data_IF_766656879357
#
_entry.id   IF_766656879357
#
_cell.length_a   1.000
_cell.length_b   1.000
_cell.length_c   1.000
_cell.angle_alpha   90.00
_cell.angle_beta   90.00
_cell.angle_gamma   90.00
#
_symmetry.space_group_name_H-M   'P 1'
#
loop_
_entity.id
_entity.type
_entity.pdbx_description
1 polymer ?
#
# COMPACT_ATOMS: atom_id res chain seq x y z
N UNK A 1 -46.35 -68.53 -7.52
CA UNK A 1 -47.61 -68.82 -8.14
C UNK A 1 -47.47 -67.40 -7.68
N UNK A 2 -47.87 -66.21 -7.95
CA UNK A 2 -48.67 -65.20 -8.23
C UNK A 2 -48.03 -63.76 -8.82
N UNK A 3 -47.91 -63.98 -10.32
CA UNK A 3 -47.28 -62.40 -10.75
C UNK A 3 -48.76 -61.20 -10.13
N UNK A 4 -47.83 -60.35 -9.78
CA UNK A 4 -48.51 -58.89 -9.98
C UNK A 4 -48.02 -58.06 -11.08
N UNK A 5 -48.24 -57.90 -12.23
CA UNK A 5 -48.48 -56.32 -13.05
C UNK A 5 -48.45 -55.47 -12.46
N UNK A 6 -47.71 -54.25 -12.10
CA UNK A 6 -48.39 -53.29 -11.23
C UNK A 6 -47.60 -51.85 -12.25
N UNK A 7 -48.37 -51.44 -13.25
CA UNK A 7 -48.64 -50.52 -14.09
C UNK A 7 -47.86 -49.50 -13.39
N UNK A 8 -46.83 -48.57 -14.41
CA UNK A 8 -46.07 -47.45 -14.11
C UNK A 8 -46.35 -46.50 -14.87
N UNK A 9 -47.40 -45.72 -14.36
CA UNK A 9 -47.57 -44.05 -15.25
C UNK A 9 -46.34 -43.50 -15.02
N UNK A 10 -46.02 -43.09 -16.34
CA UNK A 10 -44.90 -42.15 -16.36
C UNK A 10 -45.75 -40.67 -16.17
N UNK A 11 -45.17 -40.42 -15.05
CA UNK A 11 -45.61 -38.55 -14.97
C UNK A 11 -44.50 -38.03 -14.57
N UNK A 12 -43.86 -37.20 -16.05
CA UNK A 12 -43.20 -36.59 -16.02
C UNK A 12 -43.02 -35.36 -15.11
N UNK A 13 -42.21 -36.00 -14.13
CA UNK A 13 -42.23 -33.93 -12.77
C UNK A 13 -40.93 -33.55 -13.48
N UNK A 14 -42.07 -32.16 -13.88
CA UNK A 14 -40.87 -31.31 -14.27
C UNK A 14 -39.91 -30.78 -13.27
N UNK A 15 -38.68 -31.08 -12.99
CA UNK A 15 -38.00 -30.55 -11.85
C UNK A 15 -37.09 -29.67 -11.89
N UNK A 16 -37.58 -29.16 -12.56
CA UNK A 16 -36.84 -26.97 -12.18
C UNK A 16 -35.74 -27.54 -11.20
N UNK A 17 -35.32 -28.04 -11.20
CA UNK A 17 -33.87 -27.70 -10.40
C UNK A 17 -33.57 -26.65 -9.73
N UNK A 18 -34.29 -25.91 -8.78
CA UNK A 18 -33.88 -24.63 -8.17
C UNK A 18 -32.37 -25.26 -7.50
N UNK A 19 -31.48 -25.13 -8.37
CA UNK A 19 -29.80 -25.25 -7.05
C UNK A 19 -30.56 -24.14 -6.11
N UNK A 20 -30.61 -24.41 -5.07
CA UNK A 20 -30.21 -23.86 -3.51
C UNK A 20 -28.81 -23.40 -3.78
N UNK A 21 -28.29 -21.78 -4.22
CA UNK A 21 -27.31 -21.72 -3.91
C UNK A 21 -27.08 -21.28 -2.33
N UNK A 22 -26.52 -22.68 -1.94
CA UNK A 22 -26.11 -22.32 -0.63
C UNK A 22 -25.06 -21.80 -0.39
N UNK A 23 -25.23 -20.39 -0.12
CA UNK A 23 -24.49 -19.10 0.02
C UNK A 23 -23.75 -19.44 0.70
N UNK A 24 -22.38 -20.53 1.03
CA UNK A 24 -21.88 -20.43 2.23
C UNK A 24 -20.76 -19.58 2.81
N UNK A 25 -21.76 -18.81 3.71
CA UNK A 25 -21.11 -17.72 4.63
C UNK A 25 -20.12 -18.65 5.36
N UNK A 26 -18.89 -18.47 5.06
CA UNK A 26 -17.43 -18.53 5.56
C UNK A 26 -16.97 -17.21 6.39
N UNK A 27 -17.49 -17.51 7.27
CA UNK A 27 -16.85 -16.24 8.17
C UNK A 27 -15.42 -16.48 8.50
N UNK A 28 -15.10 -15.48 7.64
CA UNK A 28 -13.47 -15.30 7.73
C UNK A 28 -13.66 -14.32 8.91
N UNK A 29 -13.12 -14.71 10.25
CA UNK A 29 -12.45 -13.89 11.06
C UNK A 29 -11.01 -13.23 10.78
N UNK A 30 -11.09 -11.29 10.84
CA UNK A 30 -9.80 -10.98 10.91
C UNK A 30 -9.11 -11.86 11.75
N UNK A 31 -7.81 -12.24 11.47
CA UNK A 31 -7.02 -12.92 12.27
C UNK A 31 -6.10 -11.82 12.32
N UNK A 32 -5.84 -10.82 13.90
CA UNK A 32 -4.34 -10.56 14.13
C UNK A 32 -3.61 -10.93 13.28
N UNK A 33 -2.42 -9.80 12.11
CA UNK A 33 -1.15 -10.28 11.87
C UNK A 33 -0.58 -9.66 12.53
N UNK A 34 0.29 -10.61 13.75
CA UNK A 34 1.09 -10.23 14.68
C UNK A 34 2.36 -11.64 14.08
N UNK A 35 3.43 -10.46 13.90
CA UNK A 35 4.49 -11.27 13.91
C UNK A 35 5.98 -10.92 15.22
N UNK A 36 6.50 -12.09 15.61
CA UNK A 36 7.48 -11.29 16.58
C UNK A 36 9.02 -11.69 15.52
N UNK A 37 9.44 -10.89 16.25
CA UNK A 37 11.08 -10.27 15.19
C UNK A 37 12.00 -10.00 16.50
N UNK A 38 13.36 -10.49 16.17
CA UNK A 38 14.42 -11.19 17.23
C UNK A 38 15.42 -10.29 16.76
N UNK A 39 16.01 -9.94 17.48
CA UNK A 39 17.29 -8.66 17.44
C UNK A 39 18.30 -9.13 18.30
N UNK A 40 19.56 -9.69 18.09
CA UNK A 40 20.81 -10.03 18.68
C UNK A 40 21.21 -8.84 19.50
N UNK A 41 21.48 -7.84 19.07
CA UNK A 41 21.23 -6.30 19.76
C UNK A 41 21.76 -5.91 21.48
N UNK A 42 20.70 -6.65 21.97
CA UNK A 42 19.99 -6.23 23.02
C UNK A 42 20.21 -7.36 24.22
N UNK A 43 21.41 -8.57 23.46
CA UNK A 43 21.57 -10.05 24.55
C UNK A 43 22.84 -10.29 24.44
N UNK A 44 23.35 -10.36 25.76
CA UNK A 44 24.81 -10.94 25.85
C UNK A 44 24.79 -12.04 26.10
N UNK A 45 24.14 -13.03 25.93
CA UNK A 45 24.22 -14.20 25.33
C UNK A 45 23.67 -14.91 23.69
N UNK A 46 23.91 -15.26 23.26
CA UNK A 46 23.00 -15.73 21.86
C UNK A 46 22.76 -17.19 22.27
N UNK A 47 21.44 -17.57 22.55
CA UNK A 47 21.15 -19.11 22.44
C UNK A 47 19.73 -19.17 21.57
N UNK A 48 20.16 -20.15 20.51
CA UNK A 48 19.50 -20.56 19.47
C UNK A 48 18.13 -21.11 19.92
N UNK A 49 16.78 -19.97 20.20
CA UNK A 49 15.55 -20.75 20.12
C UNK A 49 15.18 -20.52 18.66
N UNK A 50 14.06 -21.80 18.47
CA UNK A 50 13.12 -21.96 17.16
C UNK A 50 11.77 -21.18 17.69
N UNK A 51 12.13 -19.91 16.97
CA UNK A 51 10.86 -19.05 16.94
C UNK A 51 9.46 -19.24 15.85
N UNK A 52 8.51 -19.05 16.51
CA UNK A 52 7.69 -20.35 15.57
C UNK A 52 6.81 -18.71 14.94
N UNK A 53 7.19 -18.81 13.57
CA UNK A 53 6.41 -17.76 12.59
C UNK A 53 5.32 -18.04 11.83
N UNK A 54 4.29 -17.17 12.45
CA UNK A 54 3.28 -17.20 11.78
C UNK A 54 3.09 -16.66 10.08
N UNK A 55 2.98 -17.41 8.97
CA UNK A 55 2.82 -16.41 7.87
C UNK A 55 2.03 -15.35 8.19
N UNK A 56 2.20 -14.45 7.23
CA UNK A 56 1.50 -12.85 7.19
C UNK A 56 0.84 -13.14 6.15
N UNK A 57 -0.27 -13.19 5.90
CA UNK A 57 -1.41 -12.86 5.32
C UNK A 57 -2.00 -11.53 4.57
N UNK A 58 -2.01 -10.96 3.70
CA UNK A 58 -2.09 -9.82 3.55
C UNK A 58 -3.14 -10.57 2.11
N UNK A 59 -4.24 -9.26 2.32
CA UNK A 59 -5.75 -9.08 0.87
C UNK A 59 -5.31 -8.38 -0.32
N UNK A 60 -5.30 -8.27 -1.11
CA UNK A 60 -5.28 -7.38 -1.91
C UNK A 60 -6.74 -6.66 -2.00
N UNK A 61 -6.70 -5.24 -2.17
CA UNK A 61 -7.89 -4.59 -2.46
C UNK A 61 -8.59 -3.81 -1.40
N UNK A 62 -7.83 -3.78 0.20
CA UNK A 62 -8.15 -3.76 1.09
C UNK A 62 -6.65 -2.81 2.18
N UNK A 63 -6.69 -2.21 2.95
CA UNK A 63 -5.81 -1.76 3.89
C UNK A 63 -5.40 -2.78 4.77
N UNK A 64 -4.40 -3.29 5.16
CA UNK A 64 -3.46 -4.39 5.90
C UNK A 64 -3.00 -4.18 7.10
N UNK A 65 -3.24 -3.79 8.00
CA UNK A 65 -2.49 -3.53 9.41
C UNK A 65 -1.84 -4.62 9.96
N UNK A 66 -0.51 -4.63 9.43
CA UNK A 66 0.14 -5.48 10.47
C UNK A 66 0.81 -5.04 11.86
N UNK A 67 0.65 -6.10 12.28
CA UNK A 67 1.72 -5.07 14.17
C UNK A 67 2.83 -6.21 14.19
N UNK A 68 3.90 -5.77 14.55
CA UNK A 68 5.28 -6.33 14.48
C UNK A 68 5.59 -6.48 16.53
N UNK A 69 6.45 -7.06 16.92
CA UNK A 69 6.54 -7.31 18.66
C UNK A 69 8.12 -7.83 18.61
N UNK A 70 9.03 -6.22 18.74
CA UNK A 70 10.65 -6.88 19.03
C UNK A 70 10.82 -7.61 19.88
N UNK A 71 11.60 -8.26 19.82
CA UNK A 71 12.15 -9.09 21.52
C UNK A 71 13.21 -9.40 21.26
N UNK A 72 13.86 -10.00 22.45
CA UNK A 72 15.49 -9.78 22.65
C UNK A 72 15.88 -11.48 22.25
N UNK A 73 16.76 -12.38 22.25
CA UNK A 73 17.20 -13.57 22.26
C UNK A 73 16.52 -14.33 23.50
N UNK A 74 15.96 -14.05 24.70
CA UNK A 74 15.60 -14.44 25.89
C UNK A 74 14.01 -14.64 25.30
N UNK A 75 13.22 -13.99 24.20
CA UNK A 75 12.13 -13.74 23.66
C UNK A 75 10.86 -12.64 25.10
N UNK A 76 12.05 -11.78 25.40
CA UNK A 76 11.61 -10.71 26.47
C UNK A 76 10.95 -9.34 25.42
N UNK A 77 9.41 -9.15 25.49
CA UNK A 77 9.97 -7.39 24.79
C UNK A 77 10.99 -6.48 24.86
N UNK A 78 11.30 -5.69 23.95
CA UNK A 78 12.78 -4.92 24.56
C UNK A 78 11.82 -3.49 23.68
N UNK A 79 11.83 -2.58 24.65
CA UNK A 79 11.66 -0.91 24.15
C UNK A 79 12.37 -0.39 23.25
N UNK A 80 11.29 0.16 22.29
CA UNK A 80 11.57 0.77 21.17
C UNK A 80 11.52 2.22 21.40
N UNK A 81 10.52 2.73 22.28
CA UNK A 81 10.31 4.08 22.21
C UNK A 81 11.34 4.73 22.45
N UNK A 82 11.51 6.34 21.69
CA UNK A 82 12.35 7.02 21.30
C UNK A 82 13.68 6.82 21.58
N UNK A 83 14.13 5.39 21.11
CA UNK A 83 15.49 4.75 20.99
C UNK A 83 15.32 4.31 19.38
N UNK A 84 14.34 4.13 18.69
CA UNK A 84 14.58 3.07 17.11
C UNK A 84 13.34 3.70 16.47
N UNK A 85 13.61 4.01 15.42
CA UNK A 85 12.60 3.93 14.49
C UNK A 85 12.37 2.52 13.79
N UNK A 86 11.59 1.80 13.36
CA UNK A 86 11.57 0.84 13.18
C UNK A 86 11.20 1.13 11.43
N UNK A 87 11.88 0.31 10.92
CA UNK A 87 11.29 0.07 9.44
C UNK A 87 11.05 -1.52 8.28
N UNK A 88 10.38 -1.29 7.72
CA UNK A 88 9.94 -2.48 7.35
C UNK A 88 10.01 -2.43 5.55
N UNK A 89 11.04 -3.35 4.94
CA UNK A 89 11.22 -3.17 3.67
C UNK A 89 9.98 -4.50 2.90
N UNK A 90 9.50 -4.80 2.12
CA UNK A 90 8.52 -5.71 1.32
C UNK A 90 9.26 -5.51 0.13
N UNK A 91 9.20 -7.17 -0.22
CA UNK A 91 9.79 -7.38 -1.55
C UNK A 91 8.97 -8.02 -2.10
N UNK A 92 8.58 -7.88 -3.68
CA UNK A 92 7.96 -9.09 -4.24
C UNK A 92 8.67 -10.72 -4.51
N UNK A 93 8.25 -11.19 -5.31
CA UNK A 93 8.58 -12.70 -5.22
C UNK A 93 10.06 -12.31 -6.59
N UNK A 94 10.00 -11.39 -7.24
CA UNK A 94 11.16 -10.62 -8.53
C UNK A 94 12.26 -10.32 -7.44
N UNK A 95 12.01 -10.12 -5.78
CA UNK A 95 13.48 -9.44 -5.45
C UNK A 95 13.15 -8.30 -5.50
N UNK A 96 11.49 -7.38 -6.09
CA UNK A 96 12.32 -5.40 -6.63
C UNK A 96 11.04 -5.30 -4.87
N UNK A 97 11.85 -4.20 -4.90
CA UNK A 97 11.35 -3.53 -3.21
C UNK A 97 9.76 -3.18 -3.85
N UNK A 98 9.21 -3.86 -3.24
CA UNK A 98 8.03 -2.31 -3.59
C UNK A 98 7.85 -1.38 -2.64
N UNK A 99 8.04 -1.68 -1.04
CA UNK A 99 8.08 -0.53 -0.35
C UNK A 99 8.69 -0.35 0.95
N UNK A 100 8.75 0.57 1.15
CA UNK A 100 9.65 0.61 2.82
C UNK A 100 8.63 1.60 3.61
N UNK A 101 7.84 0.65 4.63
CA UNK A 101 6.82 1.60 5.52
C UNK A 101 7.92 1.65 6.96
N UNK A 102 7.53 3.37 7.25
CA UNK A 102 8.07 3.61 8.29
C UNK A 102 6.96 2.97 9.53
N UNK A 103 7.34 2.67 10.51
CA UNK A 103 6.66 1.93 11.68
C UNK A 103 5.96 2.29 12.90
N UNK A 104 5.07 2.46 13.04
CA UNK A 104 4.07 3.56 14.27
C UNK A 104 3.92 2.65 15.29
N UNK A 105 5.40 2.93 16.52
CA UNK A 105 5.31 2.80 17.54
C UNK A 105 3.93 2.90 18.34
N UNK A 106 3.40 1.94 18.65
CA UNK A 106 2.53 1.30 19.61
C UNK A 106 2.60 1.45 21.11
N UNK A 107 4.13 1.22 21.90
CA UNK A 107 4.17 1.27 22.81
C UNK A 107 4.11 2.73 23.59
N UNK A 108 4.10 3.13 24.88
CA UNK A 108 3.56 4.08 25.58
C UNK A 108 4.22 3.88 27.02
N UNK A 109 4.37 5.45 27.52
CA UNK A 109 5.18 5.13 28.54
C UNK A 109 4.43 4.16 30.11
N UNK A 110 3.26 3.46 29.51
CA UNK A 110 2.49 2.47 30.42
C UNK A 110 3.21 1.08 29.69
N UNK A 111 3.25 0.36 30.49
CA UNK A 111 3.89 -1.13 30.38
C UNK A 111 3.18 -2.09 29.23
N UNK A 112 2.40 -1.47 28.68
CA UNK A 112 1.32 -2.24 27.73
C UNK A 112 1.83 -2.17 26.45
N UNK A 113 1.98 -2.99 25.22
CA UNK A 113 2.49 -2.67 23.73
C UNK A 113 3.95 -2.94 23.84
N UNK A 114 5.48 -3.12 24.94
CA UNK A 114 6.21 -2.58 24.79
C UNK A 114 6.95 -3.41 23.57
N UNK A 115 7.77 -2.73 22.84
CA UNK A 115 8.29 -3.33 21.98
C UNK A 115 7.26 -3.63 20.42
N UNK A 116 5.79 -3.07 20.56
CA UNK A 116 4.98 -3.15 19.63
C UNK A 116 5.12 -2.18 18.51
N UNK A 117 5.23 -1.98 17.60
CA UNK A 117 4.70 -1.09 15.67
C UNK A 117 3.66 -1.64 15.09
N UNK A 118 3.38 -1.01 14.47
CA UNK A 118 2.62 -1.61 13.03
C UNK A 118 2.84 -0.72 11.74
N UNK A 119 2.91 -1.77 10.91
CA UNK A 119 2.50 -0.63 9.38
C UNK A 119 1.12 -0.93 8.93
N UNK A 120 1.16 -0.44 7.58
CA UNK A 120 -0.25 -0.31 6.95
C UNK A 120 0.25 -0.93 5.84
N UNK A 121 -0.03 -1.92 4.79
CA UNK A 121 -0.12 -2.07 3.55
C UNK A 121 -1.16 -1.74 2.66
N UNK A 122 -1.34 -0.56 2.41
CA UNK A 122 -2.60 -0.27 1.71
C UNK A 122 -2.62 -1.40 0.64
N UNK A 123 -4.67 -0.86 0.04
CA UNK A 123 -4.81 -0.78 -1.19
C UNK A 123 -4.10 -0.26 -2.38
N UNK A 124 -3.43 0.72 -2.64
CA UNK A 124 -3.04 1.04 -3.15
C UNK A 124 -1.40 0.50 -3.50
N UNK A 125 -1.15 0.04 -2.19
CA UNK A 125 0.48 -0.44 -2.27
C UNK A 125 0.01 -1.67 -3.01
N UNK A 126 -0.93 -2.58 -3.15
CA UNK A 126 -0.55 -3.91 -3.54
C UNK A 126 -1.30 -3.78 -5.15
N UNK A 127 -2.21 -2.55 -5.45
CA UNK A 127 -2.84 -2.67 -6.94
C UNK A 127 -2.29 -3.59 -8.03
N UNK A 128 -0.99 -3.60 -8.35
CA UNK A 128 -0.82 -3.90 -9.97
C UNK A 128 0.18 -4.81 -9.35
N UNK A 129 -0.17 -5.68 -8.14
CA UNK A 129 0.24 -7.30 -8.10
C UNK A 129 -0.44 -7.90 -7.82
N UNK A 130 -0.13 -9.39 -8.78
CA UNK A 130 -0.96 -10.57 -8.60
C UNK A 130 -0.59 -11.18 -7.22
N UNK A 131 -1.63 -12.13 -7.11
CA UNK A 131 -1.21 -13.14 -5.50
C UNK A 131 0.29 -13.93 -6.20
N UNK A 132 0.78 -13.36 -4.66
CA UNK A 132 2.48 -14.10 -4.60
C UNK A 132 3.05 -14.01 -2.99
N UNK A 133 4.01 -14.84 -3.13
CA UNK A 133 4.80 -14.87 -2.05
C UNK A 133 5.99 -13.53 -1.75
N UNK A 134 5.48 -12.71 -1.05
CA UNK A 134 6.39 -11.52 -0.88
C UNK A 134 7.37 -12.21 0.43
N UNK A 135 8.54 -11.34 0.37
CA UNK A 135 9.73 -11.01 1.24
C UNK A 135 9.39 -9.73 2.21
N UNK A 136 9.65 -9.86 3.64
CA UNK A 136 9.67 -8.44 3.94
C UNK A 136 11.29 -8.60 5.27
N UNK A 137 11.88 -7.48 5.32
CA UNK A 137 13.11 -7.51 6.69
C UNK A 137 12.99 -6.47 7.21
N UNK A 138 12.74 -6.40 8.49
CA UNK A 138 12.72 -5.52 9.64
C UNK A 138 14.19 -5.29 9.75
N UNK A 139 14.22 -3.95 10.26
CA UNK A 139 15.21 -3.23 10.97
C UNK A 139 14.71 -2.15 11.95
N UNK A 140 15.97 -1.76 12.87
CA UNK A 140 15.76 -0.75 13.83
C UNK A 140 16.64 0.32 13.49
N UNK A 141 16.32 1.58 13.33
CA UNK A 141 17.06 2.98 13.18
C UNK A 141 17.53 3.58 14.03
N UNK A 142 18.57 3.59 15.03
CA UNK A 142 18.57 4.18 15.78
C UNK A 142 18.69 6.01 16.08
N UNK A 143 17.84 6.14 16.57
CA UNK A 143 17.38 7.79 16.75
C UNK A 143 18.81 8.34 16.85
N UNK A 144 19.66 8.34 17.75
CA UNK A 144 20.84 8.68 17.80
C UNK A 144 21.71 9.48 17.03
N UNK A 145 22.21 7.97 16.51
CA UNK A 145 23.21 8.14 15.47
C UNK A 145 23.19 7.52 13.84
N UNK A 146 21.52 7.30 13.72
CA UNK A 146 20.92 6.89 12.86
C UNK A 146 21.61 5.49 12.35
N UNK A 147 22.14 4.28 13.51
CA UNK A 147 22.68 2.89 12.50
C UNK A 147 21.97 2.63 12.83
N UNK A 148 21.46 1.28 11.63
CA UNK A 148 20.30 0.38 11.73
C UNK A 148 21.06 -1.02 12.41
N UNK A 149 20.21 -1.51 13.16
CA UNK A 149 19.83 -2.74 14.21
C UNK A 149 19.49 -4.09 12.89
N UNK A 150 19.71 -4.85 12.81
CA UNK A 150 19.10 -5.72 12.04
C UNK A 150 18.04 -6.79 12.98
N UNK A 151 17.04 -6.94 12.28
CA UNK A 151 16.69 -7.66 13.12
C UNK A 151 16.21 -9.46 12.48
N UNK A 152 15.80 -10.80 12.89
CA UNK A 152 15.45 -11.91 12.57
C UNK A 152 14.16 -12.49 12.28
N UNK A 153 13.56 -12.20 11.29
CA UNK A 153 11.78 -12.39 11.17
C UNK A 153 11.91 -13.83 10.93
N UNK A 154 12.78 -14.50 10.66
CA UNK A 154 12.63 -16.26 10.20
C UNK A 154 14.54 -16.64 11.12
N UNK A 155 14.23 -17.35 11.88
CA UNK A 155 15.60 -18.13 12.48
C UNK A 155 16.29 -19.15 11.84
N UNK A 156 15.17 -20.05 10.72
CA UNK A 156 16.32 -20.90 9.94
C UNK A 156 17.15 -20.33 8.53
N UNK A 157 16.58 -18.93 8.38
CA UNK A 157 16.65 -18.33 6.87
C UNK A 157 17.38 -17.03 7.35
N UNK A 158 17.46 -16.56 7.82
CA UNK A 158 18.02 -15.56 8.40
C UNK A 158 17.08 -14.44 8.60
N UNK A 159 17.52 -12.87 7.96
CA UNK A 159 16.62 -12.04 8.30
C UNK A 159 15.22 -11.39 7.83
N UNK A 160 15.11 -12.36 6.55
CA UNK A 160 13.87 -12.22 6.34
C UNK A 160 12.37 -12.93 6.28
N UNK A 161 11.75 -12.64 6.72
CA UNK A 161 10.21 -13.39 6.69
C UNK A 161 9.40 -13.41 5.38
N UNK A 162 8.29 -14.06 5.20
CA UNK A 162 7.33 -14.44 4.34
C UNK A 162 5.85 -13.53 4.80
N UNK A 163 5.56 -13.05 3.16
CA UNK A 163 4.21 -12.40 3.26
C UNK A 163 3.35 -13.38 1.94
N UNK A 164 2.29 -13.47 2.69
CA UNK A 164 1.21 -14.39 1.61
C UNK A 164 0.00 -13.18 1.31
N UNK A 165 0.46 -12.76 -0.31
CA UNK A 165 -0.97 -12.26 -0.80
C UNK A 165 -1.37 -12.48 -1.34
N UNK A 166 -2.85 -12.71 -0.49
CA UNK A 166 -4.10 -13.25 -1.06
C UNK A 166 -4.19 -12.28 -2.63
N UNK A 167 -5.08 -12.98 -3.52
CA UNK A 167 -5.43 -12.42 -4.83
C UNK A 167 -6.64 -12.12 -4.37
N UNK A 168 -7.26 -10.50 -5.51
CA UNK A 168 -8.22 -9.83 -4.89
C UNK A 168 -9.60 -10.18 -4.72
N UNK A 169 -10.17 -10.14 -3.21
CA UNK A 169 -11.34 -10.54 -3.20
C UNK A 169 -12.08 -9.19 -3.24
N UNK A 170 -11.60 -8.34 -3.49
CA UNK A 170 -12.16 -6.73 -3.88
C UNK A 170 -11.29 -5.55 -4.78
N UNK A 171 -11.84 -5.98 -5.76
CA UNK A 171 -11.23 -4.91 -6.85
C UNK A 171 -11.58 -3.54 -5.92
N UNK A 172 -10.80 -3.00 -5.24
CA UNK A 172 -10.15 -1.72 -4.62
C UNK A 172 -10.67 -0.78 -5.83
N UNK A 173 -11.35 0.60 -6.21
CA UNK A 173 -10.96 1.54 -6.38
C UNK A 173 -10.02 2.02 -5.89
N UNK A 174 -8.92 2.54 -6.63
CA UNK A 174 -7.93 3.77 -5.75
C UNK A 174 -8.32 4.69 -6.14
N UNK A 175 -8.66 6.08 -5.23
CA UNK A 175 -9.00 7.17 -5.53
C UNK A 175 -7.67 7.71 -5.55
N UNK A 176 -8.36 8.67 -6.58
CA UNK A 176 -7.10 9.58 -7.14
C UNK A 176 -6.77 10.42 -6.06
N UNK A 177 -5.49 10.79 -6.18
CA UNK A 177 -4.81 11.97 -5.26
C UNK A 177 -5.43 13.45 -5.84
N UNK A 178 -5.98 14.53 -4.67
CA UNK A 178 -6.42 15.83 -5.49
C UNK A 178 -5.63 17.08 -4.71
N UNK A 179 -5.21 18.21 -5.62
CA UNK A 179 -4.83 19.22 -5.87
C UNK A 179 -5.72 20.25 -5.93
N UNK A 180 -6.18 20.66 -4.64
CA UNK A 180 -7.13 22.13 -4.69
C UNK A 180 -5.98 23.42 -4.22
N UNK A 181 -5.05 23.23 -4.08
CA UNK A 181 -4.28 24.30 -3.43
C UNK A 181 -3.23 24.64 -4.25
N UNK A 182 -3.14 26.24 -4.56
CA UNK A 182 -1.71 26.80 -5.15
C UNK A 182 -1.97 27.99 -4.57
N UNK A 183 -0.35 28.05 -4.35
CA UNK A 183 0.51 29.18 -3.48
C UNK A 183 1.40 29.43 -4.62
N UNK A 184 1.27 30.93 -4.96
CA UNK A 184 2.17 31.53 -5.72
C UNK A 184 2.38 30.94 -7.52
N UNK A 185 0.74 30.32 -7.60
CA UNK A 185 0.63 29.88 -8.94
C UNK A 185 1.34 28.37 -9.14
N UNK A 186 1.64 27.47 -8.17
CA UNK A 186 2.23 26.42 -7.54
C UNK A 186 1.37 25.42 -6.71
N UNK A 187 1.00 24.32 -7.04
CA UNK A 187 0.24 23.90 -6.17
C UNK A 187 1.45 22.77 -5.35
N UNK A 188 0.29 22.23 -4.07
CA UNK A 188 0.96 21.86 -2.85
C UNK A 188 1.49 20.48 -3.73
N UNK A 189 2.41 19.97 -3.45
CA UNK A 189 3.07 18.41 -4.19
C UNK A 189 2.63 17.42 -3.73
N UNK A 190 2.47 16.35 -4.68
CA UNK A 190 2.01 14.97 -4.39
C UNK A 190 3.11 13.94 -4.79
N UNK A 191 2.88 13.04 -3.99
CA UNK A 191 3.73 11.70 -3.75
C UNK A 191 3.37 10.99 -5.19
N UNK A 192 4.22 10.75 -6.88
CA UNK A 192 3.88 10.42 -7.35
C UNK A 192 3.99 8.81 -7.45
N UNK A 193 4.33 8.38 -6.34
CA UNK A 193 3.98 6.53 -5.95
C UNK A 193 4.82 5.70 -7.00
N UNK A 194 5.83 6.27 -7.13
CA UNK A 194 6.73 5.46 -8.66
C UNK A 194 6.59 3.38 -7.85
N UNK A 195 6.29 3.44 -6.84
CA UNK A 195 6.45 1.67 -6.62
C UNK A 195 5.28 0.89 -6.83
N UNK A 196 4.03 2.13 -7.05
CA UNK A 196 2.49 1.35 -7.66
C UNK A 196 2.60 1.27 -9.65
N UNK A 197 3.31 2.20 -9.67
CA UNK A 197 3.21 2.64 -11.39
C UNK A 197 4.35 1.49 -11.75
N UNK A 198 4.94 0.80 -11.54
CA UNK A 198 5.82 -0.24 -12.27
C UNK A 198 6.67 0.29 -13.26
N UNK A 199 6.53 -0.66 -14.30
CA UNK A 199 7.39 -0.28 -15.54
C UNK A 199 6.88 0.69 -16.71
N UNK A 200 5.69 0.85 -16.82
CA UNK A 200 4.70 1.85 -17.70
C UNK A 200 4.88 2.96 -17.10
N UNK A 201 5.10 3.56 -15.87
CA UNK A 201 4.89 4.76 -14.84
C UNK A 201 4.36 5.80 -15.94
N UNK A 202 2.83 5.32 -16.65
CA UNK A 202 2.11 6.26 -16.68
C UNK A 202 1.07 7.03 -15.58
N UNK A 203 0.83 8.17 -16.15
CA UNK A 203 0.37 8.84 -15.50
C UNK A 203 -0.74 9.91 -15.71
N UNK A 204 -2.28 9.56 -15.21
CA UNK A 204 -3.17 10.57 -15.91
C UNK A 204 -3.50 11.60 -14.94
N UNK A 205 -3.62 12.91 -15.47
CA UNK A 205 -4.30 13.94 -14.72
C UNK A 205 -5.61 14.74 -15.47
N UNK A 206 -6.57 15.12 -14.62
CA UNK A 206 -7.30 15.38 -15.10
C UNK A 206 -7.73 17.06 -14.21
N UNK A 207 -7.71 18.01 -15.06
CA UNK A 207 -7.83 19.12 -14.48
C UNK A 207 -9.52 20.02 -14.28
N UNK A 208 -9.45 20.37 -13.44
CA UNK A 208 -11.00 20.65 -13.57
C UNK A 208 -10.72 22.29 -13.25
N UNK A 209 -11.36 23.33 -13.92
CA UNK A 209 -10.91 24.79 -13.72
C UNK A 209 -12.50 25.51 -13.77
N UNK A 210 -12.60 26.67 -13.95
CA UNK A 210 -14.02 27.58 -13.60
C UNK A 210 -13.28 28.56 -14.64
N UNK A 211 -13.92 29.00 -15.77
CA UNK A 211 -12.96 30.46 -16.67
C UNK A 211 -11.85 30.69 -17.01
N UNK A 212 -10.79 29.16 -17.02
CA UNK A 212 -9.15 29.58 -16.88
C UNK A 212 -9.11 29.24 -17.93
N UNK A 213 -8.39 30.62 -18.66
CA UNK A 213 -7.59 30.27 -19.82
C UNK A 213 -6.19 30.76 -19.65
N UNK A 214 -5.23 30.02 -19.74
CA UNK A 214 -3.84 30.09 -19.29
C UNK A 214 -2.72 28.59 -19.73
N UNK A 215 -2.05 28.77 -19.22
CA UNK A 215 -0.94 26.88 -19.34
C UNK A 215 -0.74 26.57 -17.78
N UNK A 216 -0.54 25.23 -17.75
CA UNK A 216 -0.86 24.31 -16.53
C UNK A 216 0.43 23.52 -17.08
N UNK A 217 1.72 23.70 -16.43
CA UNK A 217 2.76 22.71 -16.44
C UNK A 217 2.29 21.75 -15.11
N UNK A 218 2.50 20.86 -15.79
CA UNK A 218 3.33 19.40 -14.85
C UNK A 218 4.64 19.49 -14.41
N UNK A 219 5.21 19.39 -13.24
CA UNK A 219 6.54 19.25 -13.10
C UNK A 219 6.78 17.72 -12.27
N UNK A 220 7.90 17.60 -12.28
CA UNK A 220 8.32 16.36 -12.14
C UNK A 220 9.60 16.86 -11.25
N UNK A 221 10.13 15.87 -10.06
CA UNK A 221 11.10 15.62 -9.40
C UNK A 221 11.65 14.23 -8.93
N UNK A 222 13.34 13.83 -8.82
CA UNK A 222 12.99 13.01 -8.32
C UNK A 222 14.17 12.74 -7.01
N UNK A 223 13.99 14.09 -6.34
CA UNK A 223 14.28 14.64 -5.17
C UNK A 223 13.07 14.03 -4.31
N UNK A 224 13.15 14.13 -2.84
CA UNK A 224 12.26 14.48 -1.65
C UNK A 224 11.24 15.48 -2.23
N UNK A 225 9.75 15.43 -1.46
CA UNK A 225 9.17 16.41 -1.55
C UNK A 225 9.17 18.11 -1.06
N UNK A 226 10.55 18.35 -0.49
CA UNK A 226 11.58 19.21 -0.49
C UNK A 226 12.65 19.64 -1.49
N UNK A 227 12.31 18.95 -2.56
CA UNK A 227 13.40 19.10 -3.60
C UNK A 227 13.10 20.53 -4.34
N UNK A 228 14.50 21.30 -4.59
CA UNK A 228 14.12 22.29 -4.97
C UNK A 228 14.37 22.30 -6.32
N UNK A 229 14.69 20.86 -7.20
CA UNK A 229 15.28 21.10 -8.71
C UNK A 229 13.62 20.09 -9.26
N UNK A 230 12.93 21.05 -9.60
CA UNK A 230 12.26 20.51 -10.55
C UNK A 230 12.28 20.89 -11.76
N UNK A 231 11.62 19.45 -12.66
CA UNK A 231 11.43 19.97 -14.45
C UNK A 231 9.84 19.50 -15.08
N UNK A 232 10.43 20.55 -15.66
CA UNK A 232 8.65 20.33 -16.66
C UNK A 232 8.74 19.07 -17.37
N UNK A 233 7.66 18.34 -17.48
CA UNK A 233 7.16 17.14 -18.05
C UNK A 233 6.33 17.32 -19.18
N UNK A 234 5.12 18.31 -19.22
CA UNK A 234 4.37 18.69 -20.08
C UNK A 234 3.84 20.05 -19.29
N UNK A 235 3.59 20.54 -20.73
CA UNK A 235 2.57 21.86 -20.74
C UNK A 235 1.38 21.79 -21.22
N UNK A 236 0.25 22.02 -21.13
CA UNK A 236 -0.86 21.86 -21.21
C UNK A 236 -1.59 23.53 -21.60
N UNK A 237 -2.16 23.78 -22.60
CA UNK A 237 -2.85 25.33 -22.52
C UNK A 237 -4.46 25.10 -22.70
N UNK A 238 -5.12 25.54 -21.86
CA UNK A 238 -6.37 25.95 -21.82
C UNK A 238 -7.16 26.65 -22.09
N UNK A 239 -8.25 26.75 -23.08
CA UNK A 239 -9.27 28.31 -23.11
C UNK A 239 -10.31 27.85 -22.49
N UNK A 240 -10.92 28.31 -21.44
CA UNK A 240 -11.89 28.48 -20.72
C UNK A 240 -12.80 26.97 -20.97
N UNK A 241 -12.09 25.90 -20.47
CA UNK A 241 -12.43 24.39 -21.32
C UNK A 241 -14.28 24.60 -20.29
N UNK A 242 -15.03 23.77 -20.92
CA UNK A 242 -16.50 23.64 -20.33
C UNK A 242 -16.48 22.42 -19.34
N UNK A 243 -15.04 21.40 -19.92
CA UNK A 243 -15.30 19.61 -19.84
C UNK A 243 -13.46 19.35 -18.60
N UNK A 244 -13.65 18.74 -17.67
CA UNK A 244 -12.71 18.42 -17.24
C UNK A 244 -11.30 18.01 -18.61
N UNK A 245 -9.86 18.88 -18.59
CA UNK A 245 -9.68 18.56 -19.33
C UNK A 245 -8.07 17.28 -18.73
N UNK A 246 -7.85 16.43 -19.73
CA UNK A 246 -7.15 15.27 -19.32
C UNK A 246 -5.49 15.36 -19.88
N UNK A 247 -4.71 15.08 -19.34
CA UNK A 247 -3.56 14.75 -19.53
C UNK A 247 -2.67 13.34 -19.75
N UNK A 248 -1.80 12.60 -20.21
CA UNK A 248 -1.72 11.45 -19.75
C UNK A 248 0.00 11.44 -20.18
N UNK A 249 0.94 11.34 -19.08
CA UNK A 249 2.82 11.49 -19.38
C UNK A 249 3.26 10.44 -18.45
N UNK A 250 4.38 9.69 -19.15
CA UNK A 250 5.08 8.96 -18.74
C UNK A 250 6.23 9.41 -17.85
N UNK A 251 6.82 9.13 -17.05
CA UNK A 251 8.09 8.82 -16.26
C UNK A 251 7.67 8.58 -14.44
N UNK A 252 8.71 7.79 -14.16
CA UNK A 252 9.18 7.68 -12.89
C UNK A 252 9.90 8.85 -11.84
N UNK A 253 8.62 9.25 -11.15
CA UNK A 253 9.23 10.47 -10.27
C UNK A 253 8.80 10.08 -9.06
N UNK A 254 9.64 11.19 -8.12
CA UNK A 254 9.24 11.01 -6.72
C UNK A 254 8.33 11.21 -6.50
N UNK A 255 7.97 12.54 -6.71
CA UNK A 255 7.15 13.72 -6.59
C UNK A 255 6.40 14.72 -8.18
N UNK A 256 5.69 15.23 -7.95
CA UNK A 256 4.63 16.28 -9.05
C UNK A 256 4.30 17.24 -8.08
N UNK A 257 4.46 18.30 -8.94
CA UNK A 257 3.74 19.28 -8.50
C UNK A 257 2.82 20.16 -9.90
N UNK A 258 2.03 20.98 -10.07
CA UNK A 258 1.43 21.59 -11.06
C UNK A 258 1.62 23.35 -10.93
N UNK A 259 1.95 23.78 -11.95
CA UNK A 259 2.47 25.34 -12.03
C UNK A 259 1.26 25.98 -13.30
N UNK A 260 0.65 26.66 -12.58
CA UNK A 260 -0.75 27.52 -13.66
C UNK A 260 0.15 28.64 -13.87
N UNK A 261 -0.29 28.98 -15.36
CA UNK A 261 0.07 30.93 -15.56
C UNK A 261 -1.41 31.47 -15.98
N UNK A 262 -2.43 32.40 -15.72
CA UNK A 262 -2.87 32.78 -16.17
C UNK A 262 -3.06 33.53 -17.32
N UNK A 263 -3.73 33.49 -18.78
CA UNK A 263 -3.26 34.66 -20.09
C UNK A 263 -3.59 35.88 -19.32
N UNK A 264 -3.21 36.83 -20.03
CA UNK A 264 -3.12 38.57 -20.02
C UNK A 264 -4.52 38.80 -19.66
N UNK A 265 -5.26 39.32 -18.15
CA UNK A 265 -6.26 39.51 -17.84
C UNK A 265 -7.68 38.65 -17.68
N UNK A 266 -7.20 37.46 -17.90
CA UNK A 266 -8.11 36.10 -17.56
C UNK A 266 -7.98 36.04 -16.07
N UNK A 267 -9.23 35.79 -14.93
CA UNK A 267 -9.37 35.87 -13.72
C UNK A 267 -9.98 34.83 -13.30
N UNK A 268 -9.84 33.29 -14.22
CA UNK A 268 -10.04 32.14 -14.25
C UNK A 268 -9.32 31.30 -13.04
N UNK A 269 -10.00 30.37 -12.50
CA UNK A 269 -9.31 29.12 -11.35
C UNK A 269 -9.03 27.61 -11.76
N UNK A 270 -8.10 27.43 -11.49
CA UNK A 270 -8.11 26.25 -11.64
C UNK A 270 -8.64 25.39 -9.96
N UNK A 271 -9.63 24.81 -10.25
CA UNK A 271 -10.16 24.16 -9.21
C UNK A 271 -10.16 23.08 -7.94
N UNK A 272 -9.78 21.69 -9.09
CA UNK A 272 -8.92 21.14 -8.46
C UNK A 272 -8.19 20.33 -9.97
N UNK A 273 -7.20 19.55 -9.21
CA UNK A 273 -6.57 18.50 -10.26
C UNK A 273 -6.14 17.45 -9.40
N UNK A 274 -7.53 15.89 -10.26
CA UNK A 274 -7.02 14.81 -10.06
C UNK A 274 -6.35 13.97 -10.51
N UNK A 275 -5.00 13.13 -9.89
CA UNK A 275 -4.20 12.40 -10.66
C UNK A 275 -4.35 11.24 -9.91
N UNK A 276 -3.75 10.26 -10.93
CA UNK A 276 -4.05 8.48 -10.96
C UNK A 276 -2.59 8.23 -11.64
N UNK A 277 -1.90 7.34 -10.89
CA UNK A 277 -1.12 6.56 -10.94
C UNK A 277 -1.25 5.02 -12.03
#
# INVERSE_FOLDING_TARGET
>A
KFFFYIFSQHNPINTTSVRKLIMQLVTRYLASNQSVVVTDGFAGNVEYRKVYQKNIKVSKGIDNVITFEIKNSDHKPVSILNTYTPYVEVFTEDKVMLKRYTGTIKETSTPNYKGQFTINITDADTLNIDGQYMSYVVYLNKTADATNTLTYADSQFGPSGTIELIGSAFPGAIDSKSVSTFLDDTSTVVDAEPHINSNEALHTAAIYSTGFAGTVKVQGTLGGNTSTSWFDITTETLSNPTTPHYVNFNGVFSNLRFVKTNDSGNVGSIDKILIRN
#
